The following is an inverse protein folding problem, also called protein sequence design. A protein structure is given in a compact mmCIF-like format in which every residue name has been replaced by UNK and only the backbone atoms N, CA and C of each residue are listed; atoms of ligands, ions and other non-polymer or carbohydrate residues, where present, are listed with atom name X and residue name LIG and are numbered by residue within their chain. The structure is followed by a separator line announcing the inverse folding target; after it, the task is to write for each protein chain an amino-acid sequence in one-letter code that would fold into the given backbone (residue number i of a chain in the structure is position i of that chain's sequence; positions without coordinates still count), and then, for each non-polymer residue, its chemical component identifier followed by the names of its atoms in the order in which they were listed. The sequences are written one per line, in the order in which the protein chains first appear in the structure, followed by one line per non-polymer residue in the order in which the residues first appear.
data_IF_268441522919
#
_entry.id   IF_268441522919
#
_cell.length_a   1.000
_cell.length_b   1.000
_cell.length_c   1.000
_cell.angle_alpha   90.00
_cell.angle_beta   90.00
_cell.angle_gamma   90.00
#
_symmetry.space_group_name_H-M   'P 1'
#
loop_
_entity.id
_entity.type
_entity.pdbx_description
1 polymer ?
#
# COMPACT_ATOMS: atom_id res chain seq x y z
N UNK A 1 16.48 27.30 33.78
CA UNK A 1 15.85 27.73 32.75
C UNK A 1 15.54 26.31 31.54
N UNK A 2 15.42 25.40 32.01
CA UNK A 2 15.32 23.60 31.20
C UNK A 2 14.74 24.45 29.79
N UNK A 3 15.78 23.73 28.67
CA UNK A 3 15.90 23.99 27.43
C UNK A 3 14.84 22.87 27.02
N UNK A 4 13.32 23.01 26.78
CA UNK A 4 12.04 22.60 26.39
C UNK A 4 12.61 22.00 24.73
N UNK A 5 13.55 21.32 24.62
CA UNK A 5 13.52 20.42 23.50
C UNK A 5 11.66 20.17 22.46
N UNK A 6 11.39 21.31 21.69
CA UNK A 6 10.12 21.01 21.07
C UNK A 6 9.97 19.56 21.29
N UNK A 7 8.63 18.76 21.81
CA UNK A 7 8.09 17.48 22.06
C UNK A 7 7.68 16.92 20.60
N UNK A 8 9.03 16.49 20.33
CA UNK A 8 9.00 15.55 19.43
C UNK A 8 7.66 14.48 19.37
N UNK A 9 6.74 14.55 18.22
CA UNK A 9 6.04 13.36 18.28
C UNK A 9 6.16 12.08 17.40
N UNK A 10 5.90 11.39 17.40
CA UNK A 10 6.05 9.98 16.86
C UNK A 10 5.19 9.13 17.20
N UNK A 11 4.48 7.62 16.12
CA UNK A 11 3.70 6.87 16.02
C UNK A 11 3.07 6.51 14.67
N UNK A 12 2.39 5.50 15.02
CA UNK A 12 2.28 4.75 13.77
C UNK A 12 0.71 5.08 13.55
N UNK A 13 -0.26 4.93 12.19
CA UNK A 13 -1.06 5.01 11.39
C UNK A 13 -1.55 4.18 10.39
N UNK A 14 -2.48 3.70 10.79
CA UNK A 14 -2.81 2.65 9.64
C UNK A 14 -4.10 3.22 8.85
N UNK A 15 -3.68 3.15 6.86
CA UNK A 15 -4.73 3.24 6.60
C UNK A 15 -5.20 1.94 6.07
N UNK A 16 -6.80 2.40 6.79
CA UNK A 16 -7.95 0.89 5.86
C UNK A 16 -9.50 1.72 5.43
N UNK A 17 -9.31 0.55 4.85
CA UNK A 17 -10.74 0.90 3.17
C UNK A 17 -10.79 -0.30 2.51
N UNK A 18 -11.79 -0.05 1.55
CA UNK A 18 -11.94 -1.12 0.77
C UNK A 18 -11.00 -1.03 -0.30
N UNK A 19 -11.11 -2.51 -0.94
CA UNK A 19 -10.01 -2.01 -1.96
C UNK A 19 -9.92 -0.99 -3.17
N UNK A 20 -8.97 -0.38 -3.30
CA UNK A 20 -9.21 0.80 -4.36
C UNK A 20 -9.36 2.24 -3.83
N UNK A 21 -9.35 2.70 -2.33
CA UNK A 21 -10.01 3.34 -1.77
C UNK A 21 -8.83 4.50 -1.38
N UNK A 22 -7.94 4.80 -2.50
CA UNK A 22 -7.33 5.00 -2.45
C UNK A 22 -5.85 5.01 -1.73
N UNK A 23 -5.64 4.17 -0.04
CA UNK A 23 -4.78 4.10 0.67
C UNK A 23 -3.33 4.41 -0.12
N UNK A 24 -2.44 3.80 -0.65
CA UNK A 24 -1.39 3.62 -1.35
C UNK A 24 -0.96 4.56 -2.17
N UNK A 25 -2.04 4.96 -2.62
CA UNK A 25 -1.73 6.25 -3.48
C UNK A 25 -1.53 7.46 -2.25
N UNK A 26 -2.34 8.05 -1.35
CA UNK A 26 -2.11 8.63 -0.13
C UNK A 26 -1.16 8.14 0.61
N UNK A 27 -0.49 7.24 1.04
CA UNK A 27 0.89 7.23 1.28
C UNK A 27 1.88 7.13 1.12
N UNK A 28 2.07 7.30 -0.62
CA UNK A 28 2.94 7.39 -1.36
C UNK A 28 3.20 9.26 -1.60
N UNK A 29 1.94 9.87 -1.18
CA UNK A 29 1.51 10.74 -1.50
C UNK A 29 2.35 11.84 -0.25
N UNK A 30 2.04 10.80 0.97
CA UNK A 30 2.55 11.78 2.52
C UNK A 30 4.10 11.64 2.15
N UNK A 31 4.34 10.54 2.44
CA UNK A 31 5.85 10.03 2.45
C UNK A 31 6.96 10.80 1.25
N UNK A 32 5.97 11.18 -0.15
CA UNK A 32 7.06 12.67 -0.77
C UNK A 32 7.34 11.30 -2.30
N UNK A 33 7.53 10.00 -2.00
CA UNK A 33 8.09 9.35 -2.99
C UNK A 33 6.83 7.84 -3.15
N UNK A 34 7.34 6.76 -4.17
CA UNK A 34 6.74 5.59 -4.24
C UNK A 34 7.20 4.72 -3.52
N UNK A 35 6.59 4.47 -1.93
CA UNK A 35 6.96 3.39 -1.10
C UNK A 35 5.94 2.30 -1.32
N UNK A 36 5.03 2.13 -1.56
CA UNK A 36 3.77 1.28 -1.88
C UNK A 36 3.23 1.07 -3.42
N UNK A 37 2.85 -0.23 -3.70
CA UNK A 37 2.23 -0.56 -5.54
C UNK A 37 0.93 0.20 -5.17
N UNK A 38 0.35 0.67 -6.33
CA UNK A 38 -0.61 1.15 -6.72
C UNK A 38 -1.31 0.47 -7.83
N UNK A 39 -2.80 -0.27 -7.77
CA UNK A 39 -3.27 -0.88 -8.89
C UNK A 39 -4.72 -0.75 -8.99
N UNK A 40 -5.27 -0.53 -10.21
CA UNK A 40 -6.84 -0.34 -9.84
C UNK A 40 -7.73 -1.72 -9.85
N UNK A 41 -6.96 -3.15 -10.05
CA UNK A 41 -7.03 -4.60 -9.01
C UNK A 41 -7.21 -4.20 -7.60
N UNK A 42 -8.35 -4.88 -7.17
CA UNK A 42 -8.79 -5.51 -5.87
C UNK A 42 -7.41 -6.30 -5.55
N UNK A 43 -7.58 -6.01 -3.99
CA UNK A 43 -6.08 -6.78 -3.15
C UNK A 43 -5.20 -6.35 -3.99
N UNK A 44 -4.79 -5.23 -4.33
CA UNK A 44 -3.69 -4.94 -4.62
C UNK A 44 -2.26 -5.02 -3.58
N UNK A 45 -2.19 -4.43 -2.33
CA UNK A 45 -1.34 -4.55 -1.18
C UNK A 45 -1.75 -5.94 -0.79
N UNK A 46 -0.55 -7.25 -0.62
CA UNK A 46 -0.57 -7.65 0.09
C UNK A 46 0.46 -8.20 1.34
N UNK A 47 1.25 -7.39 1.48
CA UNK A 47 2.13 -7.27 2.86
C UNK A 47 2.16 -5.66 3.61
N UNK A 48 2.18 -6.21 4.64
CA UNK A 48 2.29 -4.62 5.41
C UNK A 48 3.65 -4.10 5.07
N UNK A 49 3.45 -2.76 4.38
CA UNK A 49 4.38 -1.74 4.54
C UNK A 49 4.23 -0.49 4.88
N UNK A 50 5.47 -0.32 5.88
CA UNK A 50 5.37 0.99 6.58
C UNK A 50 6.33 2.05 5.67
N UNK A 51 5.22 3.15 5.01
CA UNK A 51 5.77 4.30 4.63
C UNK A 51 6.33 5.48 5.78
N UNK A 52 7.56 6.27 6.00
CA UNK A 52 7.82 6.46 6.73
C UNK A 52 8.25 8.52 6.37
N UNK A 53 7.41 9.15 7.19
CA UNK A 53 6.99 10.59 6.73
C UNK A 53 7.92 11.33 7.91
N UNK A 54 9.38 12.03 7.48
CA UNK A 54 10.36 12.24 8.52
C UNK A 54 9.56 14.03 8.51
N UNK A 55 9.74 14.92 9.82
CA UNK A 55 10.01 15.84 9.85
C UNK A 55 10.58 16.22 11.09
N UNK A 56 11.10 17.65 11.37
CA UNK A 56 11.96 18.45 11.86
C UNK A 56 11.33 18.09 13.78
N UNK A 57 9.89 17.85 13.65
CA UNK A 57 9.05 18.11 14.84
C UNK A 57 8.35 16.90 15.31
N UNK A 58 8.46 16.05 14.11
CA UNK A 58 7.56 14.56 14.32
C UNK A 58 8.14 13.39 13.48
N UNK A 59 7.76 11.96 13.62
CA UNK A 59 7.87 10.95 13.13
C UNK A 59 6.77 10.05 12.51
N UNK A 60 5.96 10.56 11.36
CA UNK A 60 4.66 9.58 11.09
C UNK A 60 4.97 8.43 10.67
N UNK A 61 4.73 7.52 10.97
CA UNK A 61 4.92 5.98 10.18
C UNK A 61 3.19 5.51 9.81
N UNK A 62 3.45 5.78 8.38
CA UNK A 62 2.24 5.03 7.53
C UNK A 62 2.27 3.47 7.07
N UNK A 63 1.40 2.87 8.05
CA UNK A 63 1.34 1.53 7.71
C UNK A 63 0.37 0.98 6.38
N UNK A 64 0.69 0.76 5.54
CA UNK A 64 -0.45 0.53 4.58
C UNK A 64 -0.68 -1.03 4.45
N UNK A 65 -1.99 -0.98 4.68
CA UNK A 65 -2.55 -2.91 5.09
C UNK A 65 -3.63 -3.30 3.87
N UNK A 66 -3.18 -4.45 3.65
CA UNK A 66 -4.15 -4.85 2.67
C UNK A 66 -5.68 -4.52 3.14
N UNK A 67 -6.27 -4.49 1.75
CA UNK A 67 -7.83 -4.06 1.49
C UNK A 67 -8.75 -5.31 2.54
N UNK A 68 -9.45 -4.92 3.76
CA UNK A 68 -10.28 -5.76 4.24
C UNK A 68 -11.51 -6.21 3.56
N UNK A 69 -11.84 -7.53 3.00
CA UNK A 69 -12.91 -8.19 2.80
C UNK A 69 -13.47 -9.68 3.02
N UNK A 70 -14.28 -10.41 2.90
CA UNK A 70 -15.04 -11.25 3.13
C UNK A 70 -13.50 -12.34 2.12
N UNK A 71 -13.04 -13.20 2.99
CA UNK A 71 -11.98 -14.27 2.26
C UNK A 71 -12.52 -15.36 1.94
N UNK A 72 -11.66 -15.88 0.43
CA UNK A 72 -12.12 -17.29 0.04
C UNK A 72 -11.33 -18.05 -0.03
N UNK A 73 -9.98 -17.50 0.18
CA UNK A 73 -8.25 -18.23 0.40
C UNK A 73 -7.85 -17.98 1.23
N UNK A 74 -6.54 -19.61 1.64
CA UNK A 74 -5.92 -19.05 2.88
C UNK A 74 -5.20 -17.83 2.63
N UNK A 75 -4.36 -17.47 1.74
CA UNK A 75 -3.91 -15.94 1.38
C UNK A 75 -4.85 -15.02 1.94
N UNK A 76 -6.30 -14.57 1.38
CA UNK A 76 -7.27 -13.79 1.95
C UNK A 76 -7.66 -13.69 3.55
N UNK A 77 -7.55 -14.95 4.31
CA UNK A 77 -7.52 -15.37 5.66
C UNK A 77 -6.32 -14.67 6.06
N UNK A 78 -4.98 -14.75 5.76
CA UNK A 78 -3.93 -14.49 6.45
C UNK A 78 -3.21 -12.71 6.50
N UNK A 79 -4.26 -12.11 5.17
CA UNK A 79 -4.11 -10.90 5.13
C UNK A 79 -4.86 -10.32 5.60
N UNK A 80 -6.27 -10.73 6.12
CA UNK A 80 -7.30 -10.01 7.61
C UNK A 80 -6.68 -10.22 8.43
N UNK A 81 -5.80 -11.08 8.99
CA UNK A 81 -5.72 -11.58 10.43
C UNK A 81 -4.48 -10.61 10.61
N UNK A 82 -3.32 -10.56 9.59
CA UNK A 82 -2.35 -9.53 9.20
C UNK A 82 -2.90 -8.13 9.61
N UNK A 83 -3.97 -8.13 8.67
CA UNK A 83 -4.47 -6.52 9.23
C UNK A 83 -5.63 -6.00 10.67
N UNK A 84 -5.44 -6.71 11.19
CA UNK A 84 -6.41 -7.46 12.62
C UNK A 84 -5.36 -6.78 13.81
N UNK A 85 -4.42 -7.67 13.32
CA UNK A 85 -3.07 -7.39 13.94
C UNK A 85 -2.67 -6.09 14.10
N UNK A 86 -2.42 -5.50 12.84
CA UNK A 86 -1.65 -4.26 12.94
C UNK A 86 -2.42 -3.26 13.26
N UNK A 87 -3.71 -3.24 13.39
CA UNK A 87 -4.64 -2.11 14.04
C UNK A 87 -4.67 -2.42 15.54
N UNK A 88 -4.46 -3.23 16.30
CA UNK A 88 -4.34 -3.42 17.59
C UNK A 88 -2.73 -2.41 18.29
N UNK A 89 -1.79 -2.57 16.65
CA UNK A 89 -0.29 -1.69 17.47
C UNK A 89 0.05 -0.36 17.19
N UNK A 90 -1.39 0.45 16.22
CA UNK A 90 -1.30 1.45 15.36
C UNK A 90 -1.90 2.46 17.02
N UNK A 91 -1.71 3.72 16.55
CA UNK A 91 -1.89 4.79 17.30
C UNK A 91 -3.65 5.66 16.96
N UNK A 92 -2.93 5.63 15.46
CA UNK A 92 -4.36 6.40 14.79
C UNK A 92 -4.62 5.24 13.73
N UNK A 93 -6.07 5.04 13.26
CA UNK A 93 -6.85 4.05 11.85
C UNK A 93 -7.31 5.16 11.53
N UNK A 94 -7.19 5.14 10.29
CA UNK A 94 -7.79 6.48 9.27
C UNK A 94 -8.75 5.62 8.35
N UNK A 95 -9.60 5.92 8.25
CA UNK A 95 -10.50 5.30 7.37
C UNK A 95 -11.09 5.78 5.86
N UNK A 96 -10.03 5.81 4.63
CA UNK A 96 -10.38 5.93 3.67
C UNK A 96 -11.98 5.56 2.92
N UNK A 97 -12.51 6.78 2.48
CA UNK A 97 -13.97 6.40 1.97
C UNK A 97 -14.01 7.41 0.60
N UNK A 98 -13.77 6.83 -0.72
CA UNK A 98 -14.03 7.92 -1.73
C UNK A 98 -15.40 8.72 -2.07
N UNK A 99 -14.78 9.60 -1.89
CA UNK A 99 -15.63 10.92 -2.40
C UNK A 99 -16.82 10.60 -3.45
N UNK A 100 -16.16 10.01 -4.59
CA UNK A 100 -16.93 10.03 -5.68
C UNK A 100 -17.76 8.19 -6.09
N UNK A 101 -18.10 7.95 -4.80
CA UNK A 101 -18.59 6.44 -4.55
C UNK A 101 -19.56 6.77 -3.12
N UNK A 102 -20.99 6.68 -2.97
CA UNK A 102 -21.77 6.45 -1.89
C UNK A 102 -21.13 5.65 -0.93
N UNK A 103 -21.12 5.90 0.13
CA UNK A 103 -20.91 5.08 1.62
C UNK A 103 -21.47 3.90 1.10
N UNK A 104 -20.98 2.38 0.83
CA UNK A 104 -21.56 1.52 0.56
C UNK A 104 -21.23 -0.16 1.89
N UNK A 105 -22.07 -0.67 1.28
CA UNK A 105 -22.00 -2.06 2.49
C UNK A 105 -20.62 -2.43 3.01
N UNK A 106 -19.54 -2.66 2.23
CA UNK A 106 -18.12 -2.68 2.21
C UNK A 106 -17.81 -1.86 3.44
N UNK A 107 -17.94 -0.45 2.90
CA UNK A 107 -17.34 0.73 4.19
C UNK A 107 -18.05 0.54 5.33
N UNK A 108 -19.02 0.67 5.56
CA UNK A 108 -20.07 -0.05 6.69
C UNK A 108 -19.60 -0.90 7.37
N UNK A 109 -19.19 -2.50 7.02
CA UNK A 109 -18.87 -3.34 7.17
C UNK A 109 -17.35 -3.04 7.92
N UNK A 110 -16.39 -2.48 7.15
CA UNK A 110 -15.10 -1.93 7.65
C UNK A 110 -15.17 -1.30 9.16
N UNK A 111 -16.13 0.32 8.87
CA UNK A 111 -16.33 1.03 10.37
C UNK A 111 -16.48 0.29 10.93
N UNK A 112 -17.50 -0.86 10.94
CA UNK A 112 -18.05 -1.69 12.25
C UNK A 112 -17.24 -3.05 12.64
N UNK A 113 -16.03 -3.04 12.03
CA UNK A 113 -14.89 -4.02 12.47
C UNK A 113 -13.90 -3.11 13.35
N UNK A 114 -13.76 -1.59 12.53
CA UNK A 114 -12.86 -0.57 13.24
C UNK A 114 -13.88 0.15 14.64
N UNK A 115 -14.52 -0.58 14.98
CA UNK A 115 -15.54 0.26 16.04
C UNK A 115 -14.89 -1.16 17.37
N UNK A 116 -14.57 -1.83 16.57
CA UNK A 116 -14.23 -3.32 17.49
C UNK A 116 -12.62 -2.82 18.11
N UNK A 117 -11.61 -2.30 17.62
CA UNK A 117 -10.43 -1.81 17.99
C UNK A 117 -10.84 -0.47 18.70
N UNK A 118 -10.31 -1.20 20.20
CA UNK A 118 -10.60 -0.56 20.94
C UNK A 118 -8.60 0.48 21.24
N UNK A 119 -9.21 1.49 21.84
CA UNK A 119 -7.88 2.86 22.34
C UNK A 119 -6.78 3.62 21.41
N UNK A 120 -7.85 3.39 19.73
CA UNK A 120 -7.31 3.61 18.76
C UNK A 120 -7.76 4.68 18.11
N UNK A 121 -7.10 6.09 17.99
CA UNK A 121 -8.00 7.44 17.56
C UNK A 121 -8.49 6.99 16.56
N UNK A 122 -10.08 7.48 15.77
CA UNK A 122 -10.68 7.20 14.41
C UNK A 122 -10.78 8.51 13.48
N UNK A 123 -9.75 8.71 12.43
CA UNK A 123 -9.92 9.55 11.49
C UNK A 123 -11.03 9.13 10.05
N UNK A 124 -11.47 9.82 9.65
CA UNK A 124 -11.87 9.47 8.43
C UNK A 124 -11.57 10.22 7.54
N UNK A 125 -11.41 9.59 6.18
CA UNK A 125 -10.61 10.34 4.68
C UNK A 125 -11.14 10.27 3.84
N UNK A 126 -12.29 11.24 3.56
CA UNK A 126 -12.75 11.60 2.27
C UNK A 126 -12.02 11.54 1.53
N UNK A 127 -11.52 10.40 0.71
CA UNK A 127 -10.53 10.14 -0.57
C UNK A 127 -10.53 10.63 -2.11
N UNK A 128 -10.46 11.04 -2.84
CA UNK A 128 -10.46 11.14 -4.11
C UNK A 128 -11.49 12.70 -4.38
N UNK A 129 -11.41 13.50 -4.00
CA UNK A 129 -12.15 14.78 -3.91
C UNK A 129 -12.38 15.27 -5.36
N UNK A 130 -11.25 15.10 -6.19
CA UNK A 130 -10.37 15.72 -7.32
C UNK A 130 -11.50 14.85 -8.25
N UNK A 131 -12.34 13.33 -8.13
CA UNK A 131 -13.13 13.03 -9.07
C UNK A 131 -14.91 13.15 -8.35
N UNK A 132 -15.13 14.21 -7.13
CA UNK A 132 -16.74 14.67 -7.15
C UNK A 132 -16.69 15.75 -7.21
N UNK A 133 -17.97 16.55 -7.20
CA UNK A 133 -18.04 17.86 -7.21
C UNK A 133 -18.32 18.47 -5.44
N UNK A 134 -18.48 19.11 -5.58
CA UNK A 134 -18.58 20.12 -3.92
C UNK A 134 -20.03 20.00 -3.28
N UNK A 135 -20.92 19.51 -4.32
CA UNK A 135 -21.81 19.67 -3.32
C UNK A 135 -22.28 17.42 -3.13
N UNK A 136 -21.46 16.64 -4.22
CA UNK A 136 -21.03 15.22 -3.58
C UNK A 136 -20.11 15.45 -2.38
N UNK A 137 -18.92 15.97 -2.15
CA UNK A 137 -18.44 16.09 -1.46
C UNK A 137 -18.65 16.20 0.04
N UNK A 138 -19.78 17.64 0.27
CA UNK A 138 -20.60 17.64 1.05
C UNK A 138 -21.36 16.75 1.64
N UNK A 139 -22.01 16.20 0.68
CA UNK A 139 -23.06 14.90 1.12
C UNK A 139 -21.99 13.70 2.10
N UNK A 140 -21.19 13.47 0.96
CA UNK A 140 -19.87 12.38 1.64
C UNK A 140 -19.91 12.72 2.87
N UNK A 141 -19.39 14.08 3.50
CA UNK A 141 -18.87 14.12 4.50
C UNK A 141 -20.18 14.43 6.31
N UNK A 142 -21.13 14.32 5.48
CA UNK A 142 -22.00 14.40 6.20
C UNK A 142 -22.80 12.60 6.26
N UNK A 143 -22.93 11.73 5.41
CA UNK A 143 -22.55 10.59 5.24
C UNK A 143 -21.65 9.50 6.15
N UNK A 144 -20.35 10.39 6.12
CA UNK A 144 -19.26 9.35 7.13
C UNK A 144 -19.55 9.89 8.46
N UNK A 145 -19.81 11.41 8.94
CA UNK A 145 -20.40 11.41 10.28
C UNK A 145 -21.33 10.31 10.43
N UNK A 146 -22.31 10.54 10.06
CA UNK A 146 -23.74 9.52 10.22
C UNK A 146 -23.28 8.24 10.54
N UNK A 147 -22.24 7.44 9.55
CA UNK A 147 -21.79 5.76 9.88
C UNK A 147 -21.10 6.11 10.99
N UNK A 148 -20.09 6.75 11.60
CA UNK A 148 -19.74 7.13 12.85
C UNK A 148 -20.81 7.01 13.67
N UNK A 149 -21.58 7.62 13.89
CA UNK A 149 -22.75 7.84 15.12
C UNK A 149 -23.46 6.07 14.86
N UNK A 150 -23.58 6.01 13.73
CA UNK A 150 -24.29 4.39 13.55
C UNK A 150 -23.64 3.18 14.25
N UNK A 151 -22.19 3.20 13.86
CA UNK A 151 -21.29 2.29 14.74
C UNK A 151 -20.97 2.26 15.88
N UNK A 152 -21.23 3.51 16.78
CA UNK A 152 -20.56 4.08 17.52
C UNK A 152 -19.15 4.18 17.36
N UNK A 153 -18.65 5.20 16.73
CA UNK A 153 -17.36 5.70 16.18
C UNK A 153 -17.78 7.11 16.30
N UNK A 154 -16.87 7.93 17.38
CA UNK A 154 -16.29 9.54 17.22
C UNK A 154 -15.16 9.39 16.29
N UNK A 155 -15.76 10.04 15.40
CA UNK A 155 -14.15 10.47 14.24
C UNK A 155 -13.54 11.49 14.83
N UNK A 156 -12.40 11.94 15.41
CA UNK A 156 -11.46 12.99 15.71
C UNK A 156 -11.47 14.19 14.63
N UNK A 157 -11.36 13.34 13.51
CA UNK A 157 -11.40 14.14 12.40
C UNK A 157 -12.17 13.55 10.79
N UNK A 158 -13.04 14.15 10.38
CA UNK A 158 -13.30 14.05 8.92
C UNK A 158 -12.55 15.25 7.67
N UNK A 159 -11.55 14.19 7.08
CA UNK A 159 -10.96 15.14 6.14
C UNK A 159 -10.87 14.84 4.54
N UNK A 160 -11.22 15.50 4.10
CA UNK A 160 -11.45 15.71 2.27
C UNK A 160 -9.82 15.69 1.81
N UNK A 161 -10.11 14.74 0.91
CA UNK A 161 -8.42 14.85 0.11
C UNK A 161 -8.43 14.58 -0.94
N UNK A 162 -7.40 15.10 -2.07
CA UNK A 162 -6.94 14.24 -3.33
C UNK A 162 -5.06 14.04 -3.18
N UNK A 163 -5.39 12.69 -2.86
CA UNK A 163 -3.81 12.72 -3.65
C UNK A 163 -3.17 12.39 -4.29
N UNK A 164 -4.28 12.38 -5.57
CA UNK A 164 -3.92 12.58 -7.06
C UNK A 164 -3.49 14.46 -6.92
N UNK A 165 -4.20 15.50 -7.06
CA UNK A 165 -4.32 16.72 -7.50
C UNK A 165 -3.43 17.22 -5.98
N UNK A 166 -2.90 16.78 -4.90
CA UNK A 166 -2.14 17.24 -3.74
C UNK A 166 -3.13 17.86 -3.20
N UNK A 167 -4.52 18.37 -3.17
CA UNK A 167 -5.54 19.18 -2.28
C UNK A 167 -5.23 18.50 -0.92
N UNK A 168 -5.14 18.80 0.18
CA UNK A 168 -5.28 18.70 1.91
C UNK A 168 -4.24 17.61 1.82
N UNK A 169 -3.48 17.16 1.14
CA UNK A 169 -2.32 15.72 1.86
C UNK A 169 -1.52 16.76 3.05
N UNK A 170 -1.22 17.80 2.96
CA UNK A 170 -0.46 18.24 3.54
C UNK A 170 -1.13 18.99 4.99
N UNK A 171 -2.71 19.28 5.12
CA UNK A 171 -3.49 19.82 6.12
C UNK A 171 -3.76 18.01 6.82
N UNK A 172 -3.65 17.40 6.14
CA UNK A 172 -3.71 15.23 6.54
C UNK A 172 -2.87 15.15 7.66
N UNK A 173 -1.95 15.68 6.55
CA UNK A 173 -0.68 15.19 7.37
C UNK A 173 -0.24 15.83 8.95
N UNK A 174 -0.70 17.30 9.16
CA UNK A 174 -0.75 17.77 10.03
C UNK A 174 -1.25 17.28 11.36
N UNK A 175 -2.83 17.11 10.48
CA UNK A 175 -3.63 16.58 11.71
C UNK A 175 -3.41 15.45 11.88
N UNK A 176 -2.70 14.41 11.53
CA UNK A 176 -2.29 13.34 11.66
C UNK A 176 -1.14 12.96 13.24
N UNK A 177 -0.04 13.81 12.21
CA UNK A 177 0.77 14.07 13.99
C UNK A 177 0.38 14.70 14.73
N UNK A 178 -0.49 15.87 15.19
CA UNK A 178 -1.29 16.53 15.78
C UNK A 178 -2.17 15.22 17.13
N UNK A 179 -2.51 14.25 16.65
CA UNK A 179 -3.07 13.00 17.35
C UNK A 179 -1.86 12.24 17.64
N UNK A 180 -1.10 12.08 17.54
CA UNK A 180 0.41 11.11 18.00
C UNK A 180 1.13 11.43 18.88
N UNK A 181 1.20 10.89 19.95
CA UNK A 181 1.81 10.44 21.34
C UNK A 181 3.08 11.43 21.50
N UNK A 182 3.76 12.28 22.35
CA UNK A 182 5.28 12.46 22.38
C UNK A 182 5.97 11.14 22.28
N UNK A 183 7.21 10.89 21.64
CA UNK A 183 8.08 10.12 21.52
C UNK A 183 9.31 10.61 20.81
N UNK A 184 10.45 9.21 20.74
CA UNK A 184 11.92 9.97 20.09
C UNK A 184 11.30 9.49 18.29
N UNK A 185 12.25 9.75 17.71
CA UNK A 185 12.29 9.10 16.04
C UNK A 185 12.41 7.50 16.59
N UNK A 186 11.64 7.09 15.31
CA UNK A 186 11.76 5.41 15.82
C UNK A 186 12.37 4.91 14.61
N UNK A 187 12.55 5.57 13.57
CA UNK A 187 13.43 5.10 12.39
C UNK A 187 14.69 5.89 12.04
N UNK A 188 15.80 5.59 11.32
CA UNK A 188 16.95 6.48 11.10
C UNK A 188 16.45 7.92 10.15
N UNK A 189 16.89 8.74 10.03
CA UNK A 189 16.64 9.76 8.88
C UNK A 189 17.17 9.64 7.70
N UNK A 190 16.28 9.78 6.79
CA UNK A 190 16.74 9.36 5.38
C UNK A 190 15.78 7.52 5.05
N UNK A 191 15.40 7.02 6.26
CA UNK A 191 14.48 5.67 5.29
C UNK A 191 12.82 5.99 5.20
N UNK A 192 13.06 5.55 3.79
CA UNK A 192 11.35 6.12 3.28
C UNK A 192 10.84 5.00 3.78
N UNK A 193 11.08 3.71 3.49
CA UNK A 193 10.15 2.08 3.95
C UNK A 193 11.09 1.61 4.79
N UNK A 194 10.35 0.52 5.82
CA UNK A 194 10.93 -0.22 6.29
C UNK A 194 10.84 -1.76 5.44
N UNK A 195 10.49 -1.77 3.98
CA UNK A 195 10.88 -3.50 3.51
C UNK A 195 11.99 -3.49 2.67
N UNK A 196 12.48 -4.79 2.74
CA UNK A 196 13.79 -4.80 2.07
C UNK A 196 13.35 -4.45 0.03
N UNK A 197 14.87 -3.64 -0.30
CA UNK A 197 14.30 -3.62 -1.26
C UNK A 197 13.78 -4.79 -2.42
N UNK A 198 14.29 -6.00 -2.41
CA UNK A 198 14.00 -6.77 -3.09
C UNK A 198 12.55 -7.02 -2.94
N UNK A 199 12.13 -6.80 -2.42
CA UNK A 199 10.23 -6.86 -1.87
C UNK A 199 9.77 -5.75 -2.31
N UNK A 200 10.36 -4.28 -2.27
CA UNK A 200 9.72 -3.40 -3.13
C UNK A 200 9.78 -3.89 -4.58
N UNK A 201 10.92 -4.49 -5.32
CA UNK A 201 11.26 -4.53 -6.79
C UNK A 201 10.27 -5.67 -7.23
N UNK A 202 10.09 -6.52 -6.62
CA UNK A 202 9.00 -7.80 -6.72
C UNK A 202 7.64 -7.07 -6.79
N UNK A 203 7.16 -5.96 -5.64
CA UNK A 203 6.05 -5.52 -5.56
C UNK A 203 5.67 -4.39 -6.66
N UNK A 204 6.72 -3.95 -7.55
CA UNK A 204 6.69 -3.25 -8.51
C UNK A 204 7.06 -4.03 -9.84
N UNK A 205 7.41 -5.03 -10.24
CA UNK A 205 7.27 -5.87 -10.89
C UNK A 205 5.69 -6.48 -11.24
N UNK A 206 5.31 -6.70 -9.73
CA UNK A 206 3.82 -7.21 -9.91
C UNK A 206 2.77 -6.29 -10.40
N UNK A 207 3.06 -4.90 -9.89
CA UNK A 207 2.09 -3.56 -10.22
C UNK A 207 2.13 -3.86 -11.62
N UNK A 208 3.37 -4.12 -12.44
CA UNK A 208 3.29 -3.75 -13.84
C UNK A 208 2.56 -5.19 -14.42
N UNK A 209 2.99 -6.20 -13.68
CA UNK A 209 2.14 -7.48 -13.77
C UNK A 209 0.29 -7.17 -13.73
N UNK A 210 0.06 -6.59 -13.09
CA UNK A 210 -1.54 -6.88 -12.69
C UNK A 210 -1.99 -5.74 -13.76
N UNK A 211 -1.03 -4.95 -14.82
CA UNK A 211 -1.96 -3.94 -15.71
C UNK A 211 -2.06 -4.57 -16.90
N UNK A 212 -3.26 -4.18 -17.14
CA UNK A 212 -4.55 -4.77 -18.42
C UNK A 212 -4.41 -6.28 -18.25
N UNK A 213 -4.71 -7.17 -17.11
CA UNK A 213 -5.08 -8.18 -16.57
C UNK A 213 -6.72 -8.72 -16.25
N UNK A 214 -7.10 -9.49 -16.07
CA UNK A 214 -8.71 -9.67 -16.00
C UNK A 214 -9.42 -10.65 -15.17
N UNK A 215 -10.24 -11.01 -14.94
CA UNK A 215 -10.91 -11.92 -14.53
C UNK A 215 -9.68 -12.68 -13.10
N UNK A 216 -9.64 -13.91 -12.90
CA UNK A 216 -8.91 -14.57 -11.73
C UNK A 216 -7.64 -14.06 -11.84
N UNK A 217 -6.69 -13.86 -12.74
CA UNK A 217 -5.29 -14.00 -13.38
C UNK A 217 -4.56 -12.53 -12.25
N UNK A 218 -5.49 -11.42 -12.04
CA UNK A 218 -4.81 -10.53 -11.11
C UNK A 218 -4.62 -11.47 -9.64
N UNK A 219 -5.18 -11.99 -9.15
CA UNK A 219 -5.56 -12.80 -7.52
C UNK A 219 -3.87 -13.62 -7.82
N UNK A 220 -3.83 -14.21 -9.38
CA UNK A 220 -3.30 -15.46 -9.44
C UNK A 220 -1.56 -15.15 -9.03
N UNK A 221 -1.21 -13.77 -9.62
CA UNK A 221 -0.17 -13.38 -9.81
C UNK A 221 1.14 -13.43 -8.50
N UNK A 222 2.22 -13.94 -8.27
CA UNK A 222 2.80 -13.23 -7.51
C UNK A 222 4.59 -12.87 -7.88
N UNK A 223 5.31 -12.30 -7.13
CA UNK A 223 6.84 -12.35 -7.66
C UNK A 223 7.74 -12.31 -6.61
N UNK A 224 8.65 -12.98 -6.98
CA UNK A 224 9.60 -13.15 -5.92
C UNK A 224 11.08 -12.56 -6.71
N UNK A 225 12.00 -11.83 -6.30
CA UNK A 225 13.49 -11.71 -6.48
C UNK A 225 14.22 -12.96 -5.80
N UNK A 226 15.28 -13.34 -7.06
CA UNK A 226 15.78 -14.54 -5.95
C UNK A 226 17.61 -13.96 -5.89
N UNK A 227 17.60 -13.24 -6.61
CA UNK A 227 19.07 -12.48 -6.54
C UNK A 227 18.89 -11.03 -7.35
N UNK A 228 19.41 -10.07 -6.72
CA UNK A 228 19.35 -8.86 -6.76
C UNK A 228 21.30 -8.05 -6.79
N UNK A 229 21.89 -7.18 -7.06
CA UNK A 229 22.86 -6.70 -7.10
C UNK A 229 23.50 -6.17 -8.23
N UNK A 230 24.59 -5.17 -7.80
CA UNK A 230 25.55 -4.56 -8.66
C UNK A 230 26.28 -5.41 -9.46
N UNK A 231 25.62 -5.53 -10.90
CA UNK A 231 27.19 -6.13 -11.71
C UNK A 231 28.14 -6.40 -11.21
N UNK A 232 28.99 -7.04 -11.16
CA UNK A 232 30.68 -6.98 -10.85
C UNK A 232 31.29 -6.77 -12.01
N UNK A 233 32.10 -6.22 -12.06
CA UNK A 233 33.26 -6.26 -13.17
C UNK A 233 32.32 -4.82 -13.98
N UNK A 234 31.97 -3.81 -13.48
CA UNK A 234 31.90 -2.64 -13.73
C UNK A 234 32.33 -1.44 -13.90
N UNK A 235 32.56 -0.48 -14.02
CA UNK A 235 33.42 0.79 -13.68
C UNK A 235 32.06 1.73 -12.79
N UNK A 236 32.06 1.89 -11.99
CA UNK A 236 31.77 2.65 -10.88
C UNK A 236 31.23 3.73 -10.86
N UNK A 237 31.23 4.46 -12.28
CA UNK A 237 30.22 5.89 -13.11
C UNK A 237 29.48 4.77 -14.06
N UNK A 238 29.24 3.86 -14.22
CA UNK A 238 28.50 2.93 -15.19
C UNK A 238 28.04 1.61 -14.50
N UNK A 239 27.16 2.28 -13.49
CA UNK A 239 26.90 1.03 -12.67
C UNK A 239 25.13 0.26 -13.51
N UNK A 240 25.10 -0.86 -13.20
CA UNK A 240 24.19 -1.31 -13.60
C UNK A 240 23.42 -2.44 -12.76
N UNK A 241 22.59 -2.50 -12.05
CA UNK A 241 21.76 -3.28 -11.07
C UNK A 241 21.09 -4.60 -11.98
N UNK A 242 21.48 -5.89 -11.45
CA UNK A 242 21.07 -7.12 -12.14
C UNK A 242 19.67 -7.74 -10.93
N UNK A 243 18.75 -8.45 -11.45
CA UNK A 243 17.58 -8.46 -10.76
C UNK A 243 17.38 -10.13 -11.64
N UNK A 244 17.08 -10.77 -10.85
CA UNK A 244 16.61 -12.29 -11.41
C UNK A 244 15.39 -12.16 -10.78
N UNK A 245 14.45 -12.53 -11.43
CA UNK A 245 12.64 -12.56 -10.57
C UNK A 245 12.14 -13.79 -11.05
N UNK A 246 11.54 -14.27 -10.30
CA UNK A 246 10.27 -15.16 -11.17
C UNK A 246 9.14 -14.68 -10.71
N UNK A 247 8.43 -14.64 -11.48
CA UNK A 247 6.55 -14.31 -11.49
C UNK A 247 6.08 -15.64 -11.92
N UNK A 248 5.31 -16.28 -10.81
CA UNK A 248 4.34 -17.04 -10.57
C UNK A 248 2.90 -17.12 -10.98
N UNK A 249 2.17 -17.86 -11.56
CA UNK A 249 0.90 -18.23 -11.89
C UNK A 249 0.08 -19.40 -11.30
N UNK A 250 -0.80 -19.66 -11.45
CA UNK A 250 -1.53 -21.23 -11.26
C UNK A 250 -1.41 -21.76 -11.86
N UNK A 251 -1.93 -20.85 -13.13
CA UNK A 251 -2.13 -22.24 -14.36
C UNK A 251 -1.25 -22.14 -15.28
N UNK A 252 -0.94 -23.07 -16.61
CA UNK A 252 -0.67 -23.11 -17.78
C UNK A 252 -0.92 -21.85 -18.76
N UNK A 253 -2.71 -21.97 -18.37
CA UNK A 253 -3.40 -20.94 -19.30
C UNK A 253 -2.90 -19.56 -19.05
N UNK A 254 -3.04 -19.46 -17.57
CA UNK A 254 -2.06 -18.06 -17.04
C UNK A 254 -1.36 -17.71 -17.58
N UNK A 255 0.15 -18.85 -17.65
CA UNK A 255 1.22 -18.31 -18.05
C UNK A 255 1.15 -18.43 -19.74
N UNK A 256 0.62 -18.88 -20.20
CA UNK A 256 0.10 -18.23 -21.79
C UNK A 256 -0.10 -16.92 -22.29
N UNK A 257 -1.15 -16.37 -20.83
CA UNK A 257 -1.62 -15.04 -21.34
C UNK A 257 -0.58 -13.91 -20.54
N UNK A 258 0.47 -13.99 -19.63
CA UNK A 258 1.06 -13.35 -19.35
C UNK A 258 2.65 -13.50 -20.13
N UNK A 259 2.81 -14.10 -20.86
CA UNK A 259 3.68 -14.13 -22.31
C UNK A 259 3.38 -13.03 -23.09
N UNK A 260 1.94 -13.69 -23.64
CA UNK A 260 1.40 -12.95 -24.72
C UNK A 260 1.78 -13.30 -26.16
N UNK A 261 1.14 -13.08 -27.01
CA UNK A 261 1.84 -13.30 -28.65
C UNK A 261 3.09 -13.11 -28.85
N UNK A 262 3.91 -14.04 -28.55
CA UNK A 262 5.64 -14.03 -29.18
C UNK A 262 6.40 -12.98 -27.97
N UNK A 263 5.91 -13.49 -26.69
CA UNK A 263 6.06 -12.90 -25.42
C UNK A 263 6.26 -11.55 -25.42
N UNK A 264 5.16 -10.76 -26.31
CA UNK A 264 5.23 -9.38 -26.26
C UNK A 264 4.50 -8.76 -24.99
N UNK A 265 3.66 -9.52 -24.39
CA UNK A 265 3.15 -8.90 -22.92
C UNK A 265 4.14 -9.26 -21.84
N UNK A 266 4.94 -10.13 -21.89
CA UNK A 266 6.19 -10.09 -20.60
C UNK A 266 6.83 -9.27 -20.89
N UNK A 267 7.57 -8.77 -22.52
CA UNK A 267 7.98 -7.72 -22.94
C UNK A 267 7.50 -6.01 -21.71
N UNK A 268 6.48 -5.84 -22.86
CA UNK A 268 5.93 -4.59 -21.76
C UNK A 268 6.07 -5.00 -20.23
N UNK A 269 5.83 -5.83 -19.46
CA UNK A 269 5.84 -5.70 -18.00
C UNK A 269 7.20 -5.86 -17.51
N UNK A 270 8.16 -6.31 -18.04
CA UNK A 270 9.38 -6.04 -18.04
C UNK A 270 10.22 -4.51 -18.39
N UNK A 271 9.50 -3.80 -19.20
CA UNK A 271 10.03 -3.03 -19.52
C UNK A 271 9.48 -1.78 -18.89
N UNK A 272 7.88 -2.38 -18.27
CA UNK A 272 7.43 -0.96 -17.26
C UNK A 272 7.56 -1.44 -15.94
N UNK A 273 8.18 -2.79 -15.24
CA UNK A 273 8.67 -2.78 -14.11
C UNK A 273 10.29 -1.89 -13.76
N UNK A 274 10.89 -2.33 -15.44
CA UNK A 274 12.45 -1.74 -15.39
C UNK A 274 12.60 -0.24 -15.54
N UNK A 275 11.71 0.29 -15.58
CA UNK A 275 11.70 2.28 -15.51
C UNK A 275 11.21 2.17 -14.29
N UNK A 276 10.50 1.95 -13.44
CA UNK A 276 10.23 2.47 -11.94
C UNK A 276 11.02 2.17 -10.77
N UNK A 277 12.03 0.68 -11.41
CA UNK A 277 12.97 0.52 -10.67
C UNK A 277 14.23 1.26 -11.13
N UNK A 278 14.44 1.50 -11.89
CA UNK A 278 15.68 2.72 -12.54
C UNK A 278 14.95 3.85 -11.83
N UNK A 279 13.92 4.63 -11.34
CA UNK A 279 13.87 6.03 -10.79
C UNK A 279 14.01 5.81 -9.87
N UNK A 280 14.03 4.42 -8.87
CA UNK A 280 13.55 4.20 -7.49
C UNK A 280 15.51 4.35 -7.22
N UNK A 281 16.35 3.34 -7.67
CA UNK A 281 17.64 3.39 -7.63
C UNK A 281 18.52 4.39 -7.86
N UNK A 282 18.17 5.10 -8.91
CA UNK A 282 18.79 6.14 -10.07
C UNK A 282 19.86 5.43 -10.34
N UNK A 283 19.83 4.24 -10.83
CA UNK A 283 20.33 3.35 -11.59
C UNK A 283 20.10 2.12 -13.02
N UNK A 284 21.08 2.41 -13.83
CA UNK A 284 20.50 1.48 -14.67
C UNK A 284 20.22 -0.22 -14.09
N UNK A 285 19.23 -0.39 -15.15
CA UNK A 285 18.59 -2.26 -14.58
C UNK A 285 18.97 -2.99 -15.71
N UNK A 286 19.17 -4.45 -15.50
CA UNK A 286 18.89 -5.29 -15.67
C UNK A 286 18.47 -5.90 -15.16
N UNK A 287 17.11 -6.35 -16.19
CA UNK A 287 15.70 -7.51 -15.53
C UNK A 287 15.67 -8.87 -16.30
N UNK A 288 16.05 -10.02 -15.51
CA UNK A 288 15.96 -11.24 -15.97
C UNK A 288 14.45 -11.86 -15.21
N UNK A 289 13.30 -11.88 -16.15
CA UNK A 289 12.26 -12.54 -15.63
C UNK A 289 11.23 -13.26 -15.80
N UNK A 290 11.30 -14.62 -15.39
CA UNK A 290 11.27 -15.88 -15.69
C UNK A 290 9.33 -15.98 -15.28
N UNK A 291 8.71 -16.64 -16.07
CA UNK A 291 6.78 -16.72 -15.65
C UNK A 291 7.21 -18.67 -15.33
N UNK A 292 7.02 -18.92 -13.74
CA UNK A 292 6.50 -20.11 -13.07
C UNK A 292 5.49 -20.67 -12.70
N UNK A 293 5.25 -21.29 -13.10
CA UNK A 293 3.80 -21.97 -12.59
C UNK A 293 4.09 -22.74 -10.72
N UNK A 294 3.31 -22.15 -10.49
CA UNK A 294 2.61 -22.65 -8.59
C UNK A 294 1.59 -23.03 -8.59
N UNK A 295 1.23 -24.28 -8.53
CA UNK A 295 -0.20 -24.40 -8.56
C UNK A 295 -0.76 -24.68 -7.25
N UNK A 296 -2.42 -23.77 -7.65
CA UNK A 296 -2.78 -23.26 -6.92
C UNK A 296 -2.04 -23.02 -4.86
N UNK A 297 -1.23 -22.05 -5.26
CA UNK A 297 -0.73 -21.72 -4.14
C UNK A 297 -1.25 -21.02 -3.51
N UNK A 298 -2.20 -20.01 -3.22
CA UNK A 298 -2.74 -19.05 -2.93
C UNK A 298 -3.91 -20.08 -1.59
N UNK A 299 -4.02 -21.49 -1.74
CA UNK A 299 -4.50 -22.31 -0.63
C UNK A 299 -3.29 -23.41 -0.03
N UNK A 300 -1.84 -22.81 -0.56
CA UNK A 300 -1.16 -24.06 0.08
C UNK A 300 -0.27 -23.60 0.96
N UNK A 301 -0.02 -23.52 2.14
CA UNK A 301 0.69 -23.08 3.31
C UNK A 301 2.09 -22.95 3.53
N UNK A 302 2.29 -24.32 2.79
CA UNK A 302 4.15 -24.40 2.25
C UNK A 302 4.57 -23.22 1.08
N UNK A 303 3.59 -22.99 0.18
CA UNK A 303 3.57 -21.87 -1.11
C UNK A 303 3.83 -21.10 -0.71
N UNK A 304 2.67 -20.24 0.45
CA UNK A 304 2.44 -19.02 0.70
C UNK A 304 3.70 -18.41 1.55
N UNK A 305 4.23 -19.49 2.01
CA UNK A 305 5.91 -18.84 3.33
C UNK A 305 6.84 -19.09 1.87
N UNK A 306 7.00 -19.60 0.95
CA UNK A 306 8.05 -19.70 0.31
C UNK A 306 8.12 -18.10 -0.98
N UNK A 307 6.37 -17.88 -1.25
CA UNK A 307 6.12 -16.67 -1.61
C UNK A 307 6.30 -15.53 -0.90
N UNK A 308 6.43 -15.45 0.40
CA UNK A 308 6.87 -13.99 1.28
C UNK A 308 5.62 -13.94 1.78
N UNK A 309 3.83 -14.83 2.06
CA UNK A 309 3.23 -14.80 2.77
C UNK A 309 3.06 -15.69 3.97
#
# INVERSE_FOLDING_TARGET
MADETPEHKSGFVSFVGRPNAGKSTLTNALVGTKVVITSSKPQTTRTVVRGIVHRPDAQLILVDTPGLHRPRTLLGERLNDLVKTTLGEVDVVAVCLPANEKVGPGDRFIVKEMAKVKRTIKVAIATKTDLATGEQIGQHLLDIQKLGAETGIEWAEIVPVSAKAGDQVKLLEELLVGLLPAGPQLYPDGDLSDAPEEAIVAELIREAALEGVRDELPHSIAVVVEEMGLREGRDADRPLLDIHANLYVERDSQKGIMIGHKGARLRDVGKAARLQIEALFGTPVYLDLHIKIAKDWQRDPRQLRKLGF
#
